data_IF_539325374580
#
_entry.id   IF_539325374580
#
_cell.length_a   1.000
_cell.length_b   1.000
_cell.length_c   1.000
_cell.angle_alpha   90.00
_cell.angle_beta   90.00
_cell.angle_gamma   90.00
#
_symmetry.space_group_name_H-M   'P 1'
#
loop_
_entity.id
_entity.type
_entity.pdbx_description
1 polymer ?
#
# COMPACT_ATOMS: atom_id res chain seq x y z
N UNK A 1 30.69 -23.47 -9.94
CA UNK A 1 30.74 -21.94 -10.15
C UNK A 1 30.48 -22.19 -11.81
N UNK A 2 29.77 -21.50 -12.62
CA UNK A 2 29.79 -21.47 -14.38
C UNK A 2 28.91 -22.59 -14.91
N UNK A 3 27.89 -23.43 -14.07
CA UNK A 3 27.35 -24.58 -14.70
C UNK A 3 25.93 -23.85 -15.50
N UNK A 4 25.74 -22.78 -15.51
CA UNK A 4 24.37 -22.67 -16.30
C UNK A 4 25.05 -21.75 -17.20
N UNK A 5 24.36 -22.66 -19.04
CA UNK A 5 24.87 -21.67 -19.71
C UNK A 5 23.69 -20.70 -20.39
N UNK A 6 22.42 -20.88 -20.38
CA UNK A 6 21.01 -20.14 -20.16
C UNK A 6 20.37 -19.38 -19.27
N UNK A 7 20.48 -18.45 -18.66
CA UNK A 7 19.45 -18.10 -17.52
C UNK A 7 18.30 -17.51 -17.83
N UNK A 8 17.00 -18.03 -17.94
CA UNK A 8 15.87 -17.10 -18.47
C UNK A 8 14.91 -16.54 -17.07
N UNK A 9 15.00 -15.26 -17.03
CA UNK A 9 14.11 -14.21 -15.63
C UNK A 9 12.83 -13.72 -16.53
N UNK A 10 12.22 -14.08 -16.06
CA UNK A 10 10.37 -13.66 -16.48
C UNK A 10 9.95 -12.86 -15.13
N UNK A 11 9.39 -11.46 -15.78
CA UNK A 11 9.00 -10.88 -14.74
C UNK A 11 9.26 -10.87 -13.13
N UNK A 12 10.51 -10.52 -13.23
CA UNK A 12 11.19 -10.93 -11.77
C UNK A 12 12.68 -10.02 -12.04
N UNK A 13 12.95 -8.74 -10.88
CA UNK A 13 13.66 -7.91 -10.76
C UNK A 13 15.16 -9.03 -9.19
N UNK A 14 15.37 -9.79 -9.84
CA UNK A 14 16.25 -10.50 -8.46
C UNK A 14 17.37 -9.34 -8.14
N UNK A 15 18.17 -8.77 -9.26
CA UNK A 15 19.30 -7.69 -8.50
C UNK A 15 19.02 -6.60 -7.68
N UNK A 16 17.69 -6.40 -7.95
CA UNK A 16 17.31 -5.57 -6.89
C UNK A 16 16.43 -5.71 -5.29
N UNK A 17 16.04 -7.43 -5.45
CA UNK A 17 14.99 -7.95 -4.60
C UNK A 17 15.83 -8.84 -3.88
N UNK A 18 16.94 -9.94 -4.65
CA UNK A 18 17.24 -10.91 -3.72
C UNK A 18 18.35 -10.37 -2.05
N UNK A 19 17.78 -11.11 -1.59
CA UNK A 19 18.86 -11.00 -0.27
C UNK A 19 20.07 -10.52 -0.01
N UNK A 20 20.99 -9.78 0.33
CA UNK A 20 21.87 -9.69 -0.03
C UNK A 20 23.11 -10.91 0.34
N UNK A 21 22.58 -11.59 1.29
CA UNK A 21 23.82 -12.70 1.42
C UNK A 21 23.52 -13.82 -0.35
N UNK A 22 22.85 -13.47 -1.04
CA UNK A 22 22.65 -14.66 -2.53
C UNK A 22 23.51 -13.71 -3.29
N UNK A 23 23.99 -12.95 -3.41
CA UNK A 23 24.68 -11.45 -3.91
C UNK A 23 24.58 -12.08 -5.60
N UNK A 24 23.35 -12.05 -5.70
CA UNK A 24 22.60 -12.53 -7.14
C UNK A 24 23.49 -11.58 -8.15
N UNK A 25 23.30 -10.38 -8.02
CA UNK A 25 23.93 -9.49 -8.99
C UNK A 25 25.89 -10.39 -9.66
N UNK A 26 26.54 -10.58 -8.84
CA UNK A 26 27.18 -11.36 -8.89
C UNK A 26 27.29 -12.76 -9.41
N UNK A 27 26.53 -13.65 -8.73
CA UNK A 27 26.25 -14.88 -9.37
C UNK A 27 25.72 -14.43 -10.53
N UNK A 28 24.69 -14.10 -11.21
CA UNK A 28 23.85 -13.63 -13.05
C UNK A 28 25.06 -13.65 -13.31
N UNK A 29 26.19 -12.78 -13.56
CA UNK A 29 28.21 -12.76 -14.11
C UNK A 29 28.19 -14.14 -14.82
N UNK A 30 28.44 -14.66 -13.52
CA UNK A 30 28.77 -16.47 -14.29
C UNK A 30 27.85 -17.49 -14.72
N UNK A 31 26.64 -16.69 -15.58
CA UNK A 31 25.95 -17.25 -16.31
C UNK A 31 26.44 -16.71 -17.94
N UNK A 32 26.59 -17.84 -19.00
CA UNK A 32 26.85 -17.95 -20.10
C UNK A 32 26.36 -16.94 -21.10
N UNK A 33 25.06 -16.75 -21.03
CA UNK A 33 24.04 -16.32 -21.09
C UNK A 33 22.61 -15.91 -20.25
N UNK A 34 22.38 -14.40 -20.33
CA UNK A 34 21.11 -14.46 -19.55
C UNK A 34 19.71 -13.20 -20.12
N UNK A 35 18.74 -13.94 -20.13
CA UNK A 35 17.72 -13.13 -21.07
C UNK A 35 16.74 -12.91 -19.88
N UNK A 36 15.96 -11.59 -20.38
CA UNK A 36 15.69 -10.97 -18.89
C UNK A 36 14.31 -10.86 -20.03
N UNK A 37 13.17 -11.17 -19.75
CA UNK A 37 11.75 -10.68 -19.85
C UNK A 37 11.00 -9.65 -19.05
N UNK A 38 10.78 -8.68 -18.94
CA UNK A 38 10.03 -7.60 -17.78
C UNK A 38 9.87 -6.47 -18.83
N UNK A 39 8.64 -5.87 -18.01
CA UNK A 39 7.82 -4.63 -18.18
C UNK A 39 9.01 -3.38 -18.44
N UNK A 40 9.94 -3.47 -17.75
CA UNK A 40 11.16 -2.33 -17.54
C UNK A 40 12.33 -2.39 -17.56
N UNK A 41 13.24 -1.76 -18.37
CA UNK A 41 14.74 -1.89 -18.04
C UNK A 41 15.20 -1.40 -17.01
N UNK A 42 14.87 -2.11 -15.98
CA UNK A 42 15.79 -2.49 -14.26
C UNK A 42 16.70 -3.18 -13.93
N UNK A 43 16.72 -3.24 -12.81
CA UNK A 43 18.43 -3.62 -12.17
C UNK A 43 18.61 -4.62 -13.03
N UNK A 44 18.05 -6.02 -13.23
CA UNK A 44 18.13 -6.77 -13.43
C UNK A 44 18.58 -6.74 -15.39
N UNK A 45 17.61 -6.37 -15.80
CA UNK A 45 17.90 -5.93 -17.23
C UNK A 45 18.70 -5.75 -17.48
N UNK A 46 19.37 -4.10 -17.06
CA UNK A 46 20.49 -3.65 -17.16
C UNK A 46 21.54 -4.22 -17.00
N UNK A 47 21.88 -5.26 -15.87
CA UNK A 47 22.89 -6.70 -16.22
C UNK A 47 22.95 -7.87 -17.52
N UNK A 48 21.61 -7.77 -17.77
CA UNK A 48 20.85 -9.12 -18.76
C UNK A 48 21.93 -8.71 -19.75
N UNK A 49 22.40 -9.90 -20.80
CA UNK A 49 22.95 -9.93 -22.10
C UNK A 49 21.94 -9.88 -23.14
N UNK A 50 20.09 -10.15 -22.68
CA UNK A 50 18.92 -9.74 -23.53
C UNK A 50 18.29 -9.40 -22.86
N UNK A 51 17.55 -7.67 -23.34
CA UNK A 51 16.19 -7.67 -22.53
C UNK A 51 15.21 -7.83 -23.70
N UNK A 52 14.65 -8.22 -22.96
CA UNK A 52 13.08 -8.75 -24.18
C UNK A 52 11.59 -7.96 -23.03
N UNK A 53 11.14 -6.20 -23.76
CA UNK A 53 9.89 -6.03 -23.06
C UNK A 53 9.05 -7.34 -23.25
N UNK A 54 8.53 -6.85 -21.59
CA UNK A 54 7.05 -7.51 -21.57
C UNK A 54 5.77 -7.39 -21.58
N UNK A 55 4.87 -7.84 -22.34
CA UNK A 55 3.83 -7.22 -22.92
C UNK A 55 2.78 -7.41 -20.92
N UNK A 56 2.26 -5.79 -21.04
CA UNK A 56 1.84 -5.88 -19.60
C UNK A 56 0.30 -6.88 -20.07
N UNK A 57 -0.49 -7.49 -18.79
CA UNK A 57 -1.85 -8.41 -19.25
C UNK A 57 -2.91 -7.85 -19.66
N UNK A 58 -3.09 -6.42 -19.71
CA UNK A 58 -3.80 -5.62 -21.06
C UNK A 58 -3.68 -6.53 -22.40
N UNK A 59 -2.30 -6.62 -22.97
CA UNK A 59 -2.15 -6.45 -23.98
C UNK A 59 -1.79 -7.67 -24.73
N UNK A 60 -2.61 -8.50 -23.42
CA UNK A 60 -1.62 -10.49 -23.75
C UNK A 60 -2.85 -11.40 -23.81
N UNK A 61 -2.96 -12.04 -24.58
CA UNK A 61 -3.86 -13.34 -23.69
C UNK A 61 -2.93 -14.60 -22.59
N UNK A 62 -3.74 -14.59 -21.93
CA UNK A 62 -2.61 -15.36 -21.09
C UNK A 62 -4.02 -16.41 -19.97
N UNK A 63 -3.97 -17.27 -18.92
CA UNK A 63 -4.63 -17.15 -17.76
C UNK A 63 -4.16 -17.48 -16.37
N UNK A 64 -4.78 -17.14 -14.97
CA UNK A 64 -4.38 -17.12 -14.07
C UNK A 64 -5.21 -17.53 -13.07
N UNK A 65 -4.93 -18.18 -12.38
CA UNK A 65 -5.66 -18.99 -10.71
C UNK A 65 -5.72 -18.04 -9.66
N UNK A 66 -7.23 -17.64 -9.11
CA UNK A 66 -7.29 -17.02 -7.96
C UNK A 66 -7.29 -18.09 -6.65
N UNK A 67 -6.96 -17.53 -5.25
CA UNK A 67 -5.99 -18.17 -4.34
C UNK A 67 -7.25 -19.51 -4.16
N UNK A 68 -8.63 -19.02 -4.35
CA UNK A 68 -9.33 -20.72 -4.13
C UNK A 68 -8.93 -21.69 -4.77
N UNK A 69 -8.20 -21.53 -5.85
CA UNK A 69 -8.37 -22.49 -7.26
C UNK A 69 -9.23 -21.94 -8.66
N UNK A 70 -10.01 -20.94 -8.43
CA UNK A 70 -10.60 -20.81 -9.56
C UNK A 70 -9.81 -19.97 -11.08
N UNK A 71 -10.24 -20.30 -12.03
CA UNK A 71 -9.17 -19.81 -12.97
C UNK A 71 -10.09 -18.92 -13.96
N UNK A 72 -8.67 -17.52 -14.51
CA UNK A 72 -9.73 -16.87 -15.10
C UNK A 72 -8.83 -16.58 -16.66
N UNK A 73 -9.46 -16.50 -17.37
CA UNK A 73 -8.81 -16.37 -18.66
C UNK A 73 -8.22 -14.82 -18.92
N UNK A 74 -7.01 -14.51 -19.21
CA UNK A 74 -6.50 -12.83 -19.79
C UNK A 74 -7.10 -12.45 -20.66
N UNK A 75 -7.79 -11.31 -20.83
CA UNK A 75 -8.40 -11.43 -21.82
C UNK A 75 -7.20 -9.79 -22.49
N UNK A 76 -6.43 -9.49 -23.81
CA UNK A 76 -6.19 -7.99 -23.92
C UNK A 76 -7.45 -7.40 -24.68
N UNK A 77 -6.87 -5.95 -23.98
CA UNK A 77 -7.77 -5.03 -24.36
C UNK A 77 -7.63 -4.54 -25.23
N UNK A 78 -6.01 -3.97 -25.84
CA UNK A 78 -5.60 -3.57 -26.90
C UNK A 78 -4.61 -4.10 -27.21
N UNK A 79 -4.06 -3.90 -28.73
CA UNK A 79 -2.90 -4.13 -29.01
C UNK A 79 -1.85 -3.98 -28.37
N UNK A 80 -0.65 -4.63 -28.45
CA UNK A 80 0.61 -4.21 -27.98
C UNK A 80 0.99 -2.96 -27.98
N UNK A 81 1.40 -1.99 -27.54
CA UNK A 81 1.81 -0.38 -27.74
C UNK A 81 3.06 -0.83 -28.06
N UNK A 82 3.61 -1.37 -28.03
CA UNK A 82 5.65 -1.47 -28.11
C UNK A 82 5.27 -2.87 -29.02
N UNK A 83 6.90 -3.01 -29.20
CA UNK A 83 7.11 -4.63 -29.98
C UNK A 83 7.56 -5.31 -28.95
N UNK A 84 6.69 -5.58 -27.72
CA UNK A 84 6.65 -6.78 -26.55
C UNK A 84 6.77 -8.15 -26.95
N UNK A 85 7.17 -8.92 -26.38
CA UNK A 85 6.72 -10.39 -26.30
C UNK A 85 5.83 -10.66 -24.96
N UNK A 86 5.03 -11.91 -25.17
CA UNK A 86 4.37 -12.57 -23.71
C UNK A 86 5.62 -13.44 -23.51
N UNK A 87 5.47 -13.99 -22.24
CA UNK A 87 6.15 -15.21 -21.47
C UNK A 87 5.24 -16.55 -21.94
N UNK A 88 4.81 -16.60 -22.79
CA UNK A 88 3.64 -17.87 -23.66
C UNK A 88 4.77 -17.53 -24.51
N UNK A 89 5.10 -17.14 -25.62
CA UNK A 89 5.80 -16.77 -26.34
C UNK A 89 7.27 -16.90 -26.34
N UNK A 90 7.69 -16.26 -25.87
CA UNK A 90 9.57 -16.79 -25.05
C UNK A 90 9.53 -17.93 -24.74
N UNK A 91 8.79 -18.99 -24.49
CA UNK A 91 8.56 -20.11 -23.85
C UNK A 91 8.37 -21.08 -25.13
N UNK A 92 7.57 -20.89 -26.10
CA UNK A 92 7.25 -21.55 -27.27
C UNK A 92 8.52 -21.40 -28.13
N UNK A 93 9.49 -20.61 -28.20
CA UNK A 93 10.60 -20.40 -29.15
C UNK A 93 11.52 -20.95 -28.14
N UNK A 94 11.90 -20.95 -26.89
CA UNK A 94 12.51 -21.79 -26.27
C UNK A 94 12.52 -23.43 -26.48
N UNK A 95 10.86 -23.52 -26.72
CA UNK A 95 10.74 -25.24 -27.01
C UNK A 95 10.63 -25.56 -28.29
N UNK A 96 11.18 -24.34 -29.31
CA UNK A 96 11.38 -24.84 -30.52
C UNK A 96 9.83 -24.60 -31.52
N UNK A 97 9.23 -24.27 -31.05
CA UNK A 97 7.80 -23.94 -31.49
C UNK A 97 7.58 -21.97 -31.73
N UNK A 98 8.67 -21.57 -32.70
CA UNK A 98 8.91 -20.75 -32.98
C UNK A 98 7.49 -20.01 -33.95
N UNK A 99 6.69 -19.26 -33.52
CA UNK A 99 5.53 -18.32 -34.31
C UNK A 99 4.28 -18.92 -33.54
N UNK A 100 4.64 -19.57 -32.42
CA UNK A 100 2.82 -19.81 -32.05
C UNK A 100 2.76 -18.49 -31.23
N UNK A 101 1.49 -18.14 -31.16
CA UNK A 101 1.44 -16.98 -30.47
C UNK A 101 1.06 -17.60 -28.81
N UNK A 102 0.66 -16.44 -28.54
CA UNK A 102 -0.09 -16.46 -26.70
C UNK A 102 -1.36 -16.92 -26.78
N UNK A 103 -2.39 -16.38 -27.59
CA UNK A 103 -3.87 -16.71 -28.17
C UNK A 103 -3.55 -18.34 -28.23
N UNK A 104 -2.63 -18.91 -29.57
CA UNK A 104 -2.65 -20.50 -29.43
C UNK A 104 -2.24 -21.12 -28.51
N UNK A 105 -1.74 -20.71 -27.76
CA UNK A 105 -1.09 -21.17 -26.58
C UNK A 105 -2.09 -21.55 -25.76
N UNK A 106 -2.45 -20.41 -25.32
CA UNK A 106 -3.53 -20.24 -23.83
C UNK A 106 -5.02 -21.79 -24.78
N UNK A 107 -5.35 -21.40 -26.05
CA UNK A 107 -6.44 -22.16 -26.22
C UNK A 107 -6.44 -23.63 -26.61
N UNK A 108 -4.57 -23.51 -26.96
CA UNK A 108 -4.44 -25.19 -27.22
C UNK A 108 -4.22 -25.42 -25.84
N UNK A 109 -3.95 -25.30 -24.94
CA UNK A 109 -3.37 -26.07 -23.18
C UNK A 109 -5.16 -26.16 -22.85
N UNK A 110 -6.15 -25.21 -23.28
CA UNK A 110 -7.70 -25.38 -22.57
C UNK A 110 -8.72 -26.12 -23.31
N UNK A 111 -8.08 -26.76 -24.68
CA UNK A 111 -8.82 -27.61 -25.87
C UNK A 111 -8.34 -28.74 -25.04
N UNK A 112 -6.62 -28.74 -24.34
CA UNK A 112 -6.85 -30.47 -23.97
C UNK A 112 -7.02 -30.74 -22.52
N UNK A 113 -7.06 -29.54 -21.66
CA UNK A 113 -7.31 -29.62 -20.53
C UNK A 113 -9.05 -30.28 -20.57
N UNK A 114 -9.70 -29.87 -21.10
CA UNK A 114 -11.49 -29.47 -21.21
C UNK A 114 -11.59 -31.29 -22.28
N UNK A 115 -10.70 -31.75 -22.86
CA UNK A 115 -11.33 -32.68 -24.20
C UNK A 115 -12.34 -32.24 -25.10
N UNK A 116 -12.88 -30.87 -25.09
CA UNK A 116 -14.16 -30.80 -26.04
C UNK A 116 -13.52 -30.86 -27.60
N UNK A 117 -14.57 -30.99 -28.34
CA UNK A 117 -14.46 -30.94 -30.01
C UNK A 117 -14.43 -29.28 -30.10
N UNK A 118 -13.71 -29.04 -31.33
CA UNK A 118 -13.59 -27.33 -31.27
C UNK A 118 -14.88 -26.64 -31.33
N UNK A 119 -16.11 -27.24 -31.94
CA UNK A 119 -17.50 -26.65 -31.46
C UNK A 119 -17.58 -26.62 -30.09
N UNK A 120 -17.77 -26.98 -29.35
CA UNK A 120 -17.82 -27.33 -27.81
C UNK A 120 -17.03 -26.36 -26.90
N UNK A 121 -15.53 -26.76 -27.96
CA UNK A 121 -14.65 -25.60 -26.97
C UNK A 121 -14.66 -24.24 -27.28
N UNK A 122 -15.01 -24.09 -28.75
CA UNK A 122 -15.01 -22.72 -28.78
C UNK A 122 -16.75 -21.77 -28.19
N UNK A 123 -17.85 -22.91 -27.98
CA UNK A 123 -18.27 -22.31 -27.02
C UNK A 123 -18.09 -22.32 -25.47
N UNK A 124 -17.25 -22.89 -24.61
CA UNK A 124 -16.41 -23.31 -23.86
C UNK A 124 -15.58 -21.66 -23.25
N UNK A 125 -15.02 -21.26 -24.49
CA UNK A 125 -14.01 -20.09 -24.81
C UNK A 125 -14.47 -19.11 -24.38
N UNK A 126 -15.68 -18.53 -25.52
CA UNK A 126 -16.58 -17.37 -25.09
C UNK A 126 -17.14 -17.53 -24.25
N UNK A 127 -17.35 -18.72 -23.71
CA UNK A 127 -18.60 -17.93 -21.95
C UNK A 127 -17.50 -18.00 -20.92
N UNK A 128 -16.33 -18.56 -20.97
CA UNK A 128 -14.91 -18.32 -20.10
C UNK A 128 -15.05 -16.56 -19.65
N UNK A 129 -14.30 -16.49 -21.40
CA UNK A 129 -14.07 -14.95 -21.81
C UNK A 129 -15.79 -13.88 -21.34
N UNK A 130 -16.85 -14.35 -21.56
CA UNK A 130 -17.84 -13.34 -20.90
C UNK A 130 -18.24 -13.58 -19.35
N UNK A 131 -18.10 -14.66 -18.76
CA UNK A 131 -17.75 -14.69 -17.22
C UNK A 131 -16.83 -13.75 -16.56
N UNK A 132 -15.65 -13.99 -17.57
CA UNK A 132 -14.12 -13.82 -16.54
C UNK A 132 -14.02 -14.90 -15.68
N UNK A 133 -14.57 -16.03 -15.60
CA UNK A 133 -14.14 -17.54 -14.76
C UNK A 133 -14.46 -18.32 -15.40
N UNK A 134 -13.94 -19.67 -15.25
CA UNK A 134 -13.67 -21.22 -15.58
C UNK A 134 -14.64 -21.61 -14.83
N UNK A 135 -15.61 -21.96 -14.59
CA UNK A 135 -16.28 -22.39 -13.81
C UNK A 135 -15.81 -24.24 -13.70
N UNK A 136 -16.18 -25.01 -12.29
CA UNK A 136 -15.86 -26.03 -11.81
C UNK A 136 -14.37 -26.23 -11.71
N UNK A 137 -13.09 -25.54 -11.58
CA UNK A 137 -11.44 -25.00 -11.37
C UNK A 137 -11.35 -24.76 -9.90
N UNK A 138 -12.64 -24.33 -9.17
CA UNK A 138 -11.87 -24.39 -7.47
C UNK A 138 -11.10 -25.52 -7.17
N UNK A 139 -10.52 -25.26 -6.20
CA UNK A 139 -10.08 -26.57 -5.04
C UNK A 139 -10.98 -27.32 -4.52
N UNK A 140 -10.54 -28.67 -4.58
CA UNK A 140 -11.70 -29.17 -3.09
C UNK A 140 -10.91 -29.20 -1.78
N UNK A 141 -11.63 -29.17 -1.24
CA UNK A 141 -10.55 -29.48 0.33
C UNK A 141 -10.59 -30.77 0.33
N UNK A 142 -9.25 -30.96 0.86
CA UNK A 142 -8.53 -31.70 1.72
C UNK A 142 -8.32 -31.89 2.59
N UNK A 143 -9.06 -33.26 3.31
CA UNK A 143 -9.12 -33.86 4.97
C UNK A 143 -7.48 -33.98 5.26
N UNK A 144 -7.42 -32.94 6.13
CA UNK A 144 -5.87 -33.20 6.76
C UNK A 144 -6.18 -33.58 8.10
N UNK A 145 -5.09 -34.35 8.61
CA UNK A 145 -4.72 -34.89 10.05
C UNK A 145 -3.23 -34.05 10.74
N UNK A 146 -3.93 -33.62 11.22
CA UNK A 146 -2.66 -33.12 12.06
C UNK A 146 -1.61 -34.31 12.55
N UNK A 147 -0.42 -34.01 12.48
CA UNK A 147 0.63 -34.39 12.74
C UNK A 147 0.99 -34.29 14.22
N UNK A 148 0.85 -35.66 15.39
CA UNK A 148 1.17 -35.32 16.47
C UNK A 148 2.77 -35.46 16.61
N UNK A 149 2.92 -34.56 17.78
CA UNK A 149 4.61 -34.95 18.20
C UNK A 149 5.21 -33.65 17.77
N UNK A 150 5.02 -32.61 16.86
CA UNK A 150 5.75 -31.53 16.65
C UNK A 150 5.87 -30.30 17.69
N UNK A 151 7.07 -30.17 17.91
CA UNK A 151 7.35 -29.18 18.91
C UNK A 151 7.95 -28.19 18.47
N UNK A 152 7.01 -26.96 17.88
CA UNK A 152 7.96 -26.12 17.54
C UNK A 152 8.89 -25.21 19.45
N UNK A 153 9.63 -25.42 19.36
CA UNK A 153 10.61 -24.88 20.23
C UNK A 153 11.04 -23.09 19.52
N UNK A 154 10.19 -21.98 20.15
CA UNK A 154 10.35 -20.89 19.92
C UNK A 154 11.72 -20.61 20.32
N UNK A 155 13.30 -19.61 19.61
CA UNK A 155 13.92 -19.19 19.84
C UNK A 155 14.17 -18.59 21.78
N UNK A 156 15.04 -18.23 22.18
CA UNK A 156 15.18 -17.39 23.54
C UNK A 156 14.62 -16.30 23.31
N UNK A 157 13.57 -15.62 23.99
CA UNK A 157 13.65 -14.17 23.69
C UNK A 157 15.46 -13.12 23.77
N UNK A 158 14.84 -12.01 23.11
CA UNK A 158 16.38 -11.33 22.99
C UNK A 158 16.69 -9.77 23.49
N UNK A 159 16.65 -9.35 24.05
CA UNK A 159 16.60 -7.61 24.62
C UNK A 159 17.32 -6.54 22.87
N UNK A 160 17.60 -7.28 22.28
CA UNK A 160 18.30 -6.33 21.30
C UNK A 160 17.35 -5.74 20.37
N UNK A 161 17.53 -4.92 19.76
CA UNK A 161 16.94 -4.21 18.53
C UNK A 161 16.41 -5.46 17.45
N UNK A 162 15.24 -5.01 17.13
CA UNK A 162 15.03 -6.15 15.79
C UNK A 162 14.39 -5.38 14.37
N UNK A 163 14.79 -5.54 13.39
CA UNK A 163 14.59 -5.44 11.84
C UNK A 163 13.50 -5.94 11.37
N UNK A 164 12.35 -4.89 11.30
CA UNK A 164 11.25 -6.04 10.68
C UNK A 164 10.94 -5.87 9.46
N UNK A 165 10.94 -6.55 8.00
CA UNK A 165 10.52 -6.01 6.79
C UNK A 165 9.15 -6.47 6.66
N UNK A 166 8.57 -5.46 5.75
CA UNK A 166 7.31 -5.79 5.36
C UNK A 166 6.97 -5.07 3.98
N UNK A 167 6.18 -5.90 2.88
CA UNK A 167 6.22 -5.39 1.30
C UNK A 167 5.34 -3.95 1.73
N UNK A 168 5.63 -3.04 1.03
CA UNK A 168 4.98 -1.93 1.62
C UNK A 168 3.41 -1.98 0.73
N UNK A 169 2.63 -1.53 1.32
CA UNK A 169 0.97 -1.65 1.23
C UNK A 169 0.84 -1.16 -0.66
N UNK A 170 1.29 -0.08 -0.77
CA UNK A 170 0.94 0.13 -2.31
C UNK A 170 1.85 0.14 -3.43
N UNK A 171 3.04 -0.32 -3.21
CA UNK A 171 3.70 -0.44 -4.47
C UNK A 171 4.15 -2.12 -4.13
N UNK A 172 4.26 -2.30 -3.12
CA UNK A 172 4.71 -4.39 -2.71
C UNK A 172 6.25 -4.33 -2.58
N UNK A 173 6.61 -5.12 -3.56
CA UNK A 173 8.28 -5.66 -4.03
C UNK A 173 9.06 -4.48 -4.98
N UNK A 174 8.45 -3.17 -5.00
CA UNK A 174 8.67 -2.35 -6.07
C UNK A 174 8.44 -2.82 -7.44
N UNK A 175 7.48 -3.95 -7.81
CA UNK A 175 7.14 -4.02 -9.42
C UNK A 175 6.37 -2.57 -9.61
N UNK A 176 5.75 -2.32 -8.72
CA UNK A 176 5.00 -1.06 -9.01
C UNK A 176 5.49 0.34 -9.11
N UNK A 177 6.97 0.03 -8.46
CA UNK A 177 7.04 1.37 -7.74
C UNK A 177 7.69 2.45 -8.69
N UNK A 178 7.14 2.03 -10.48
CA UNK A 178 7.36 3.42 -11.24
C UNK A 178 6.00 3.97 -11.98
N UNK A 179 4.96 3.49 -10.67
CA UNK A 179 3.73 3.87 -10.93
C UNK A 179 3.25 5.06 -9.97
N UNK A 180 3.03 6.23 -10.62
CA UNK A 180 3.08 8.20 -9.65
C UNK A 180 1.79 7.59 -8.85
N UNK A 181 0.82 7.19 -9.53
CA UNK A 181 -0.35 7.20 -8.70
C UNK A 181 -0.60 6.43 -6.94
N UNK A 182 0.65 5.04 -7.25
CA UNK A 182 0.95 4.38 -6.09
C UNK A 182 2.28 5.22 -5.18
N UNK A 183 2.99 6.30 -5.95
CA UNK A 183 3.54 6.87 -4.67
C UNK A 183 3.05 7.72 -3.87
N UNK A 184 2.34 8.35 -5.13
CA UNK A 184 1.75 9.65 -4.12
C UNK A 184 0.39 8.73 -3.38
N UNK A 185 0.11 7.82 -3.75
CA UNK A 185 -0.80 7.08 -2.52
C UNK A 185 -0.40 7.23 -0.81
N UNK A 186 -1.24 8.01 -0.13
CA UNK A 186 -0.61 8.23 1.38
C UNK A 186 -0.79 7.14 1.64
N UNK A 187 0.49 6.59 2.79
CA UNK A 187 0.60 5.27 3.64
C UNK A 187 -0.58 4.89 4.77
N UNK A 188 -1.39 4.38 4.48
CA UNK A 188 -2.50 3.80 5.48
C UNK A 188 -2.01 4.09 6.90
N UNK A 189 -1.40 3.78 7.50
CA UNK A 189 -1.17 4.47 9.37
C UNK A 189 0.12 5.89 9.11
N UNK A 190 1.06 6.65 8.29
CA UNK A 190 1.86 6.94 8.66
C UNK A 190 1.35 8.20 7.88
N UNK A 191 0.75 7.98 6.52
CA UNK A 191 0.44 9.05 5.62
C UNK A 191 1.91 9.43 4.82
N UNK A 192 2.81 9.07 5.07
CA UNK A 192 3.75 8.92 3.74
C UNK A 192 3.44 9.08 2.49
N UNK A 193 4.34 9.76 2.12
CA UNK A 193 4.43 9.67 0.38
C UNK A 193 5.41 9.56 -0.63
N UNK A 194 5.65 9.19 -1.25
CA UNK A 194 7.41 9.25 -1.61
C UNK A 194 8.36 8.45 -1.51
N UNK A 195 7.93 8.45 -0.10
CA UNK A 195 9.22 7.65 0.58
C UNK A 195 9.28 6.35 1.49
N UNK A 196 9.92 5.71 1.66
CA UNK A 196 10.11 5.04 2.62
C UNK A 196 10.77 5.31 4.00
N UNK A 197 10.52 4.92 5.11
CA UNK A 197 10.99 5.57 6.65
C UNK A 197 11.31 4.20 7.10
N UNK A 198 12.20 4.38 8.10
CA UNK A 198 12.40 2.97 9.36
C UNK A 198 11.37 3.95 10.77
N UNK A 199 10.50 2.80 10.44
CA UNK A 199 9.27 2.95 11.64
C UNK A 199 9.42 2.38 12.78
N UNK A 200 9.60 3.55 13.90
CA UNK A 200 9.70 3.06 15.63
C UNK A 200 8.56 3.52 16.32
N UNK A 201 8.64 3.28 17.46
CA UNK A 201 7.93 3.41 18.92
C UNK A 201 8.66 5.09 19.23
N UNK A 202 7.48 5.50 19.91
CA UNK A 202 7.91 6.95 20.69
C UNK A 202 8.64 6.69 21.46
N UNK A 203 9.28 5.90 21.91
CA UNK A 203 10.07 5.36 23.22
C UNK A 203 11.18 5.12 22.41
N UNK A 204 11.28 4.03 21.74
CA UNK A 204 12.20 3.47 20.82
C UNK A 204 12.77 4.70 20.67
N UNK A 205 12.15 5.73 19.91
CA UNK A 205 13.13 7.00 19.71
C UNK A 205 13.10 8.30 20.33
N UNK A 206 13.17 8.03 21.64
CA UNK A 206 13.58 8.86 22.53
C UNK A 206 15.07 8.38 22.67
N UNK A 207 14.87 6.62 22.88
CA UNK A 207 16.27 6.09 23.58
C UNK A 207 16.83 6.19 22.14
N UNK A 208 17.42 6.11 20.87
CA UNK A 208 17.94 6.11 19.69
C UNK A 208 18.59 7.46 19.63
N UNK A 209 17.88 8.17 19.74
CA UNK A 209 17.91 9.70 19.26
C UNK A 209 18.62 10.54 20.59
N UNK A 210 18.50 9.93 21.69
CA UNK A 210 19.25 10.36 22.78
C UNK A 210 18.29 11.41 23.09
N UNK A 211 17.05 11.85 23.28
CA UNK A 211 16.18 12.89 23.19
C UNK A 211 15.98 13.08 24.64
N UNK A 212 15.96 14.75 24.94
CA UNK A 212 15.49 15.41 26.62
C UNK A 212 14.38 15.07 26.86
N UNK A 213 13.92 14.17 26.94
CA UNK A 213 12.25 13.97 26.66
C UNK A 213 11.65 12.71 28.33
N UNK A 214 11.15 12.99 29.29
CA UNK A 214 10.77 11.93 30.02
C UNK A 214 9.04 11.21 29.28
N UNK A 215 9.78 9.82 28.84
CA UNK A 215 8.42 9.37 28.88
C UNK A 215 6.90 9.76 28.99
N UNK A 216 7.05 9.95 30.52
CA UNK A 216 6.02 10.28 31.12
C UNK A 216 5.22 11.53 30.65
N UNK A 217 5.81 12.15 30.25
CA UNK A 217 5.39 13.78 30.17
C UNK A 217 4.38 13.41 28.66
N UNK A 218 4.91 12.18 28.12
CA UNK A 218 3.61 11.72 26.89
C UNK A 218 2.80 11.46 27.04
N UNK A 219 2.46 10.85 28.39
CA UNK A 219 1.06 10.59 28.92
C UNK A 219 0.19 11.72 29.79
N UNK A 220 0.70 12.54 29.92
CA UNK A 220 0.75 14.06 30.40
C UNK A 220 -1.18 14.59 30.07
N UNK A 221 -2.08 15.14 30.23
CA UNK A 221 -3.42 15.62 29.79
C UNK A 221 -2.97 17.24 29.87
N UNK A 222 -3.88 17.34 28.58
CA UNK A 222 -3.99 19.05 27.82
C UNK A 222 -2.39 19.41 27.44
N UNK A 223 -2.23 20.63 27.12
CA UNK A 223 -1.20 21.71 26.61
C UNK A 223 -0.01 21.13 26.67
N UNK A 224 0.40 20.00 27.60
CA UNK A 224 1.82 19.78 28.02
C UNK A 224 2.14 18.95 26.67
N UNK A 225 1.10 17.44 27.01
CA UNK A 225 1.41 16.60 26.02
C UNK A 225 1.20 17.18 24.36
N UNK A 226 0.66 18.21 24.16
CA UNK A 226 0.40 18.41 22.95
C UNK A 226 1.50 19.11 22.59
N UNK A 227 2.42 19.74 23.33
CA UNK A 227 3.97 20.33 22.64
C UNK A 227 4.95 19.48 22.81
N UNK A 228 4.71 18.16 24.30
CA UNK A 228 5.69 17.30 24.05
C UNK A 228 5.33 16.59 22.31
N UNK A 229 4.26 15.87 22.28
CA UNK A 229 3.93 15.51 20.77
C UNK A 229 4.32 16.48 19.79
N UNK A 230 4.03 17.48 19.49
CA UNK A 230 4.88 18.31 18.74
C UNK A 230 6.34 18.35 18.53
N UNK A 231 7.07 18.20 20.02
CA UNK A 231 8.75 18.29 19.84
C UNK A 231 8.81 16.76 18.86
N UNK A 232 8.39 15.85 19.52
CA UNK A 232 8.47 14.40 19.07
C UNK A 232 8.33 14.16 17.76
N UNK A 233 6.95 14.46 17.08
CA UNK A 233 6.83 14.50 15.84
C UNK A 233 7.70 15.33 15.32
N UNK A 234 8.11 16.86 15.57
CA UNK A 234 9.38 17.34 15.15
C UNK A 234 10.61 17.06 14.83
N UNK A 235 10.87 15.40 15.72
CA UNK A 235 12.08 14.76 15.08
C UNK A 235 12.03 14.02 14.11
N UNK A 236 11.04 13.56 13.19
CA UNK A 236 11.01 12.93 11.71
C UNK A 236 11.56 13.19 10.68
N UNK A 237 11.97 12.44 10.22
CA UNK A 237 12.83 12.53 9.46
C UNK A 237 15.03 12.66 9.89
N UNK A 238 14.80 12.81 10.80
CA UNK A 238 16.22 12.20 11.70
C UNK A 238 16.73 10.86 10.74
N UNK A 239 18.42 11.66 10.08
CA UNK A 239 18.68 9.72 9.82
C UNK A 239 18.95 9.01 11.15
N UNK A 240 19.60 7.80 10.89
CA UNK A 240 19.75 6.49 11.86
C UNK A 240 20.46 5.86 10.23
N UNK A 241 22.18 5.25 11.19
CA UNK A 241 22.17 4.41 10.46
C UNK A 241 22.40 2.62 11.23
N UNK A 242 21.45 2.21 10.36
CA UNK A 242 21.15 0.56 10.98
C UNK A 242 22.28 -0.69 10.10
N UNK A 243 22.40 -0.77 11.10
CA UNK A 243 23.51 -2.08 10.83
C UNK A 243 23.01 -3.30 11.41
N UNK A 244 23.15 -4.60 10.04
CA UNK A 244 22.59 -5.99 10.36
C UNK A 244 24.07 -6.55 10.01
N UNK A 245 24.26 -8.06 10.16
CA UNK A 245 25.49 -8.85 9.55
C UNK A 245 25.35 -8.32 7.82
N UNK A 246 24.36 -8.29 7.43
CA UNK A 246 23.91 -8.09 6.12
C UNK A 246 25.03 -6.90 5.21
N UNK A 247 24.99 -5.69 6.06
CA UNK A 247 25.59 -4.65 5.64
C UNK A 247 24.75 -2.93 6.57
N UNK A 248 24.98 -2.15 6.35
CA UNK A 248 24.27 -0.85 7.16
C UNK A 248 23.88 -0.02 5.73
N UNK A 249 22.87 0.41 6.26
CA UNK A 249 22.36 1.66 5.33
C UNK A 249 21.33 2.51 6.42
N UNK A 250 21.66 3.63 5.60
CA UNK A 250 21.32 5.06 6.35
C UNK A 250 19.85 5.65 5.81
N UNK A 251 18.95 5.68 6.67
CA UNK A 251 17.58 6.13 6.15
C UNK A 251 16.85 6.68 7.70
N UNK A 252 15.81 7.50 7.41
CA UNK A 252 15.49 8.59 8.29
C UNK A 252 14.18 7.72 8.97
N UNK A 253 14.12 8.02 10.01
CA UNK A 253 13.30 7.93 11.01
C UNK A 253 12.08 8.01 11.08
N UNK A 254 10.45 7.52 11.20
CA UNK A 254 9.15 7.79 11.11
C UNK A 254 8.98 7.40 12.41
N UNK A 255 8.29 8.63 13.32
CA UNK A 255 7.90 8.03 15.04
C UNK A 255 6.52 7.39 14.71
N UNK A 256 5.67 6.20 14.99
CA UNK A 256 4.52 5.76 15.03
C UNK A 256 4.14 5.64 16.28
N UNK A 257 3.02 6.26 16.72
CA UNK A 257 2.04 5.65 18.52
C UNK A 257 1.59 3.80 17.61
N UNK A 258 1.52 3.19 18.62
CA UNK A 258 1.31 1.90 18.80
C UNK A 258 2.41 0.71 17.90
N UNK A 259 3.75 1.52 17.59
CA UNK A 259 4.06 0.51 17.28
C UNK A 259 5.19 0.37 18.69
N UNK A 260 5.65 -1.51 17.87
CA UNK A 260 6.22 -2.18 19.11
C UNK A 260 7.58 -1.54 19.46
N UNK A 261 7.83 -1.62 20.95
CA UNK A 261 8.88 -0.88 21.43
C UNK A 261 10.77 -2.15 21.15
N UNK A 262 11.18 -1.50 20.94
CA UNK A 262 12.99 -2.35 20.52
C UNK A 262 12.38 -2.67 18.80
N UNK A 263 11.29 -2.36 17.86
CA UNK A 263 11.57 -3.16 17.18
C UNK A 263 11.55 -1.29 15.59
N UNK A 264 12.36 -1.94 14.85
CA UNK A 264 12.09 -0.83 13.64
C UNK A 264 11.31 -1.38 12.41
N UNK A 265 10.49 -1.06 12.02
CA UNK A 265 10.02 -1.71 10.76
C UNK A 265 10.05 -0.93 9.47
N UNK A 266 10.63 -1.58 8.26
CA UNK A 266 10.91 -1.05 7.06
C UNK A 266 10.53 -1.51 6.03
N UNK A 267 9.67 -0.83 5.02
CA UNK A 267 8.90 -1.12 3.98
C UNK A 267 10.01 -1.51 2.57
N UNK A 268 10.00 -2.80 1.92
CA UNK A 268 10.49 -2.64 1.16
C UNK A 268 9.83 -2.04 -0.50
N UNK A 269 10.49 -2.30 -1.73
CA UNK A 269 9.87 -1.58 -2.34
C UNK A 269 10.43 0.10 -3.30
N UNK A 270 11.05 0.42 -2.27
CA UNK A 270 11.65 1.79 -2.53
C UNK A 270 13.51 1.54 -2.97
N UNK A 271 13.83 2.74 -3.43
CA UNK A 271 15.45 2.82 -3.62
C UNK A 271 15.54 2.47 -5.00
N UNK A 272 14.57 2.07 -5.63
CA UNK A 272 15.42 1.66 -7.33
C UNK A 272 16.31 2.40 -8.11
N UNK A 273 17.38 2.05 -8.91
CA UNK A 273 18.05 2.70 -9.39
C UNK A 273 17.93 2.78 -10.85
N UNK A 274 17.38 1.85 -11.21
CA UNK A 274 16.51 1.57 -13.04
C UNK A 274 14.83 1.51 -12.73
N UNK A 275 14.35 1.45 -13.67
CA UNK A 275 12.90 0.93 -13.92
C UNK A 275 12.11 2.36 -14.19
N UNK A 276 12.95 3.19 -14.12
CA UNK A 276 11.72 4.54 -14.80
C UNK A 276 11.84 5.70 -13.80
N UNK A 277 11.71 6.91 -14.20
CA UNK A 277 11.47 8.36 -14.13
C UNK A 277 10.59 8.31 -12.78
N UNK A 278 9.62 7.72 -12.08
CA UNK A 278 9.17 7.71 -11.22
C UNK A 278 10.03 6.85 -10.00
N UNK A 279 10.09 5.90 -10.34
CA UNK A 279 10.54 4.87 -9.24
C UNK A 279 12.18 5.24 -8.94
N UNK A 280 13.19 5.92 -10.14
CA UNK A 280 14.24 6.16 -9.71
C UNK A 280 14.48 7.60 -8.62
N UNK A 281 15.02 7.25 -7.88
CA UNK A 281 15.37 8.01 -6.34
C UNK A 281 14.52 8.40 -5.41
N UNK A 282 12.87 7.79 -5.30
CA UNK A 282 12.26 7.43 -4.43
C UNK A 282 12.66 6.18 -3.27
N UNK A 283 12.73 7.10 -2.08
CA UNK A 283 13.45 5.97 -0.93
C UNK A 283 14.07 5.69 -0.91
N UNK A 284 14.44 4.27 -0.21
CA UNK A 284 15.43 3.96 0.47
C UNK A 284 15.67 2.14 -0.18
N UNK A 285 16.88 1.65 -0.55
CA UNK A 285 16.57 0.31 -0.72
C UNK A 285 16.77 -0.61 0.74
N UNK A 286 16.20 -1.72 1.39
CA UNK A 286 16.27 -1.76 2.22
C UNK A 286 16.33 -3.33 2.14
N UNK A 287 16.33 -4.20 0.65
CA UNK A 287 16.35 -5.51 0.25
C UNK A 287 17.84 -5.83 0.58
N UNK A 288 18.90 -4.38 0.51
CA UNK A 288 20.22 -4.50 0.94
C UNK A 288 20.76 -5.12 2.35
N UNK A 289 19.80 -5.09 3.55
CA UNK A 289 19.90 -5.45 4.90
C UNK A 289 19.05 -7.09 5.12
N UNK A 290 18.54 -7.72 4.36
CA UNK A 290 17.46 -8.59 4.11
C UNK A 290 18.80 -9.81 3.62
N UNK A 291 18.48 -10.53 4.76
CA UNK A 291 19.46 -12.08 4.61
C UNK A 291 18.28 -13.39 4.26
N UNK A 292 18.81 -14.34 3.17
CA UNK A 292 17.53 -15.33 2.86
C UNK A 292 17.49 -16.31 4.43
N UNK A 293 18.26 -16.36 5.24
CA UNK A 293 18.26 -16.99 6.43
C UNK A 293 16.62 -16.97 7.15
N UNK A 294 16.74 -15.17 7.53
CA UNK A 294 15.58 -14.84 8.26
C UNK A 294 14.90 -13.57 7.28
N UNK A 295 14.23 -13.59 6.16
CA UNK A 295 13.95 -12.54 5.33
C UNK A 295 13.14 -11.59 5.32
N UNK A 296 12.37 -11.59 6.67
CA UNK A 296 11.03 -10.97 7.00
C UNK A 296 11.67 -10.21 8.79
N UNK A 297 12.22 -11.20 9.53
CA UNK A 297 13.34 -10.14 10.45
C UNK A 297 14.46 -10.67 11.29
N UNK A 298 15.04 -9.45 11.36
CA UNK A 298 16.17 -9.52 12.04
C UNK A 298 16.32 -9.01 13.03
N UNK A 299 17.34 -9.93 14.39
CA UNK A 299 17.33 -9.98 15.68
C UNK A 299 19.10 -9.59 15.53
N UNK A 300 19.23 -8.58 17.07
CA UNK A 300 20.41 -8.03 17.00
C UNK A 300 20.73 -7.13 16.28
N UNK A 301 20.20 -5.98 15.47
CA UNK A 301 20.37 -5.01 14.87
C UNK A 301 20.99 -3.94 15.69
N UNK A 302 21.79 -3.19 15.24
CA UNK A 302 22.67 -1.68 15.75
C UNK A 302 21.66 -0.67 15.05
N UNK A 303 21.25 0.28 15.78
CA UNK A 303 20.69 1.36 14.86
C UNK A 303 21.42 2.92 15.78
N UNK A 304 22.10 3.69 15.21
CA UNK A 304 22.46 4.81 15.42
C UNK A 304 22.41 6.39 14.85
N UNK A 305 22.05 6.97 15.74
CA UNK A 305 21.25 8.59 15.34
C UNK A 305 22.60 9.52 14.47
N UNK A 306 22.38 9.62 13.72
CA UNK A 306 23.33 10.95 12.51
C UNK A 306 22.51 12.37 13.13
N UNK A 307 23.87 12.81 12.63
CA UNK A 307 23.25 14.68 13.02
C UNK A 307 22.75 15.24 11.21
N UNK A 308 21.73 14.43 10.86
CA UNK A 308 21.17 14.86 9.64
C UNK A 308 19.75 14.48 9.78
N UNK A 309 19.41 15.28 8.50
CA UNK A 309 18.23 15.14 8.51
C UNK A 309 17.49 14.94 7.03
N UNK A 310 16.31 13.93 6.68
CA UNK A 310 15.74 13.72 5.41
C UNK A 310 14.52 14.73 5.09
N UNK A 311 13.97 14.78 4.45
CA UNK A 311 12.61 15.42 4.13
C UNK A 311 11.58 14.01 3.60
N UNK A 312 11.40 13.38 4.92
CA UNK A 312 9.83 13.01 4.47
C UNK A 312 8.67 13.85 4.45
N UNK A 313 7.73 13.32 3.57
CA UNK A 313 6.16 13.86 3.45
C UNK A 313 5.14 13.21 3.58
N UNK A 314 4.49 13.51 4.09
CA UNK A 314 3.09 13.57 4.77
C UNK A 314 1.35 13.94 4.60
N UNK A 315 0.69 13.53 3.93
CA UNK A 315 -0.73 14.17 3.66
C UNK A 315 -1.25 14.74 4.34
N UNK A 316 -0.44 14.21 5.99
CA UNK A 316 -1.61 14.20 7.15
C UNK A 316 -0.85 15.04 8.10
N UNK A 317 -0.77 16.12 8.51
CA UNK A 317 -0.05 16.94 9.82
C UNK A 317 -0.60 16.20 11.64
N UNK A 318 -1.59 16.33 11.55
CA UNK A 318 -2.12 16.15 12.51
C UNK A 318 -2.83 15.05 12.59
N UNK A 319 -2.59 14.07 13.72
CA UNK A 319 -3.11 12.82 13.83
C UNK A 319 -3.76 12.26 15.09
N UNK A 320 -4.11 13.58 16.01
CA UNK A 320 -5.25 13.09 17.22
C UNK A 320 -5.92 13.76 16.64
N UNK A 321 -7.20 13.19 17.68
CA UNK A 321 -8.54 13.36 17.92
C UNK A 321 -8.49 15.10 18.54
N UNK A 322 -7.95 15.59 19.23
CA UNK A 322 -7.68 16.67 19.70
C UNK A 322 -9.27 16.82 20.62
N UNK A 323 -10.28 16.10 20.99
CA UNK A 323 -10.66 15.92 21.32
C UNK A 323 -12.17 15.98 20.53
N UNK A 324 -12.50 16.63 19.24
CA UNK A 324 -13.12 16.64 18.41
C UNK A 324 -13.78 15.59 17.89
N UNK A 325 -15.25 15.83 17.62
CA UNK A 325 -16.07 15.17 17.30
C UNK A 325 -16.17 14.83 15.52
N UNK A 326 -15.09 13.92 15.40
CA UNK A 326 -14.82 14.08 14.04
C UNK A 326 -14.87 12.24 13.63
N UNK A 327 -14.37 11.07 14.52
CA UNK A 327 -14.86 10.07 14.38
C UNK A 327 -15.46 9.55 15.81
N UNK A 328 -16.78 8.40 15.79
CA UNK A 328 -17.24 8.52 17.00
C UNK A 328 -17.09 6.67 16.99
N UNK A 329 -16.28 6.33 18.13
CA UNK A 329 -16.08 4.92 18.03
C UNK A 329 -17.12 4.64 19.88
N UNK A 330 -17.45 3.13 19.44
CA UNK A 330 -18.05 2.66 20.80
C UNK A 330 -18.42 1.29 20.84
N UNK A 331 -18.80 0.56 21.67
CA UNK A 331 -18.34 -0.79 22.43
C UNK A 331 -19.49 -1.50 21.76
N UNK A 332 -19.46 -2.61 20.53
CA UNK A 332 -20.35 -3.05 20.24
C UNK A 332 -22.21 -3.59 21.24
N UNK A 333 -21.34 -4.02 22.45
CA UNK A 333 -21.93 -4.73 23.58
C UNK A 333 -22.93 -3.22 24.09
N UNK A 334 -22.53 -2.43 23.88
CA UNK A 334 -23.62 -1.31 24.14
C UNK A 334 -24.28 -0.80 23.31
N UNK A 335 -23.52 -0.76 22.21
CA UNK A 335 -24.98 -0.29 21.21
C UNK A 335 -25.64 -1.40 20.59
N UNK A 336 -25.97 -2.66 21.17
CA UNK A 336 -27.24 -3.53 20.85
C UNK A 336 -27.92 -3.09 21.88
N UNK A 337 -27.45 -2.60 23.51
CA UNK A 337 -28.32 -2.43 24.24
C UNK A 337 -29.08 -0.67 24.07
N UNK A 338 -28.29 0.06 23.50
CA UNK A 338 -28.67 1.47 23.33
C UNK A 338 -27.65 1.78 21.97
N UNK A 339 -28.58 2.01 20.73
CA UNK A 339 -28.09 2.15 19.45
C UNK A 339 -27.57 3.75 19.87
N UNK A 340 -28.75 4.34 20.13
CA UNK A 340 -28.60 5.95 20.53
C UNK A 340 -26.93 6.64 21.13
N UNK A 341 -26.53 5.72 21.90
CA UNK A 341 -25.28 6.27 22.43
C UNK A 341 -23.95 7.38 22.00
N UNK A 342 -23.88 6.25 21.06
CA UNK A 342 -22.97 6.80 19.50
C UNK A 342 -23.63 8.00 18.45
N UNK A 343 -24.76 8.31 18.73
CA UNK A 343 -25.55 9.38 17.86
C UNK A 343 -24.58 10.69 18.81
N UNK A 344 -25.17 11.70 17.86
CA UNK A 344 -24.23 13.37 17.92
C UNK A 344 -24.86 13.93 19.14
N UNK A 345 -26.03 13.43 19.70
CA UNK A 345 -27.07 14.15 20.34
C UNK A 345 -26.10 13.70 22.48
N UNK A 346 -25.69 12.45 22.06
CA UNK A 346 -25.65 11.31 23.28
C UNK A 346 -23.88 11.79 23.47
N UNK A 347 -22.99 11.79 22.17
CA UNK A 347 -21.42 12.16 22.46
C UNK A 347 -21.99 13.82 22.97
N UNK A 348 -22.14 14.61 22.67
CA UNK A 348 -22.40 16.17 23.18
C UNK A 348 -22.90 16.20 24.46
N UNK A 349 -23.75 15.45 24.96
CA UNK A 349 -23.91 15.45 26.00
C UNK A 349 -23.01 14.92 27.43
N UNK A 350 -22.35 14.26 26.76
CA UNK A 350 -21.09 12.97 27.84
C UNK A 350 -19.46 13.94 27.51
N UNK A 351 -19.16 14.44 26.90
CA UNK A 351 -18.20 15.19 26.05
C UNK A 351 -18.29 16.42 25.90
N UNK A 352 -19.48 17.02 25.45
CA UNK A 352 -19.42 18.29 24.80
C UNK A 352 -19.59 19.54 25.73
N UNK A 353 -19.81 21.05 25.52
CA UNK A 353 -19.68 21.97 26.59
C UNK A 353 -21.40 21.84 26.49
N UNK A 354 -22.58 21.81 27.48
CA UNK A 354 -24.30 21.93 27.64
C UNK A 354 -24.47 23.41 26.62
N UNK A 355 -24.31 22.74 25.26
CA UNK A 355 -24.73 24.16 24.25
C UNK A 355 -26.11 23.45 23.96
N UNK A 356 -27.16 24.14 24.27
CA UNK A 356 -28.68 23.70 24.05
C UNK A 356 -28.83 23.95 22.32
N UNK A 357 -29.23 22.87 21.52
CA UNK A 357 -29.64 22.80 19.96
C UNK A 357 -30.10 24.24 20.18
N UNK A 358 -29.27 24.58 19.09
CA UNK A 358 -29.58 25.86 17.90
C UNK A 358 -30.59 24.88 17.31
N UNK A 359 -31.92 24.74 17.18
CA UNK A 359 -32.43 24.61 15.70
C UNK A 359 -31.63 25.41 14.66
N UNK A 360 -30.50 24.86 14.08
CA UNK A 360 -30.11 25.94 13.08
C UNK A 360 -31.45 26.31 12.45
N UNK A 361 -31.65 27.61 12.22
CA UNK A 361 -32.80 27.76 11.38
C UNK A 361 -31.75 28.28 10.81
N UNK A 362 -31.82 28.10 8.99
CA UNK A 362 -30.82 28.85 8.07
C UNK A 362 -31.56 30.24 7.79
N UNK A 363 -31.18 30.86 7.76
CA UNK A 363 -31.56 32.30 7.00
C UNK A 363 -31.80 32.23 5.60
N UNK A 364 -30.92 31.45 4.98
CA UNK A 364 -30.96 30.92 3.82
C UNK A 364 -32.37 30.34 3.81
N UNK A 365 -33.25 30.57 2.13
CA UNK A 365 -34.29 29.93 1.81
C UNK A 365 -33.32 28.29 1.43
N UNK A 366 -34.38 27.20 2.14
CA UNK A 366 -33.96 26.18 1.65
C UNK A 366 -34.61 25.23 -0.38
N UNK A 367 -34.06 24.54 -0.53
CA UNK A 367 -34.34 23.92 -1.85
C UNK A 367 -35.45 22.69 -1.55
N UNK A 368 -36.44 22.86 -2.88
CA UNK A 368 -37.10 21.43 -2.77
C UNK A 368 -36.92 20.82 -3.55
N UNK A 369 -35.78 19.88 -3.16
CA UNK A 369 -35.34 17.70 -3.76
C UNK A 369 -36.45 17.21 -4.18
N UNK A 370 -37.42 17.33 -3.45
CA UNK A 370 -38.07 15.99 -3.27
C UNK A 370 -38.92 15.34 -4.66
N UNK A 371 -38.68 16.25 -5.55
CA UNK A 371 -39.11 16.21 -7.34
C UNK A 371 -37.89 15.18 -7.88
N UNK A 372 -37.44 14.47 -8.30
CA UNK A 372 -36.58 14.08 -8.74
C UNK A 372 -35.84 13.03 -7.97
N UNK A 373 -34.22 12.70 -8.01
CA UNK A 373 -33.46 11.98 -7.83
C UNK A 373 -32.82 13.08 -6.53
N UNK A 374 -32.39 12.02 -5.76
CA UNK A 374 -31.71 12.87 -4.14
C UNK A 374 -30.53 11.84 -4.04
N UNK A 375 -29.56 12.24 -4.47
CA UNK A 375 -28.15 11.45 -4.25
C UNK A 375 -27.62 11.50 -3.10
N UNK A 376 -27.52 10.54 -2.24
CA UNK A 376 -26.98 10.53 -0.80
C UNK A 376 -25.80 9.26 -0.45
N UNK A 377 -24.51 9.60 0.03
CA UNK A 377 -22.94 8.66 0.13
C UNK A 377 -23.53 8.63 1.37
N UNK A 378 -23.25 7.35 1.96
CA UNK A 378 -23.28 6.44 3.18
C UNK A 378 -21.89 5.80 3.57
N UNK A 379 -21.37 6.53 4.16
CA UNK A 379 -19.39 5.62 4.66
C UNK A 379 -20.05 4.63 5.35
N UNK A 380 -19.73 3.66 5.79
CA UNK A 380 -19.53 2.52 6.43
C UNK A 380 -18.19 2.43 7.28
N UNK A 381 -17.56 3.35 8.50
CA UNK A 381 -16.66 3.00 9.35
C UNK A 381 -15.91 2.35 9.82
N UNK A 382 -17.21 1.07 10.12
CA UNK A 382 -16.38 -0.33 10.51
C UNK A 382 -15.83 -0.62 9.80
N UNK A 383 -16.58 -0.77 8.36
CA UNK A 383 -15.87 -1.74 7.10
C UNK A 383 -14.51 -1.26 6.76
N UNK A 384 -14.31 0.07 7.15
CA UNK A 384 -13.31 0.99 6.38
C UNK A 384 -11.94 0.49 6.86
N UNK A 385 -11.25 -0.49 6.56
CA UNK A 385 -9.62 -0.78 6.51
C UNK A 385 -8.51 0.12 6.32
N UNK A 386 -8.79 1.15 5.82
CA UNK A 386 -7.96 2.07 5.12
C UNK A 386 -7.30 1.75 3.80
N UNK A 387 -7.45 0.51 3.04
CA UNK A 387 -7.25 0.25 1.70
C UNK A 387 -6.19 0.98 1.05
N UNK A 388 -7.06 2.04 1.02
CA UNK A 388 -6.91 3.41 0.04
C UNK A 388 -7.02 3.08 -1.56
N UNK A 389 -7.56 1.93 -1.87
CA UNK A 389 -8.40 1.80 -2.88
C UNK A 389 -8.86 2.65 -3.41
N UNK A 390 -9.73 3.23 -2.75
CA UNK A 390 -11.14 4.16 -3.23
C UNK A 390 -10.28 6.15 -3.77
N UNK A 391 -9.06 5.78 -3.22
CA UNK A 391 -8.09 7.10 -3.13
C UNK A 391 -8.01 7.11 -5.02
N UNK A 392 -7.12 5.65 -5.36
CA UNK A 392 -6.74 5.78 -6.59
C UNK A 392 -7.67 5.24 -7.35
N UNK A 393 -9.08 4.56 -7.22
CA UNK A 393 -9.52 4.46 -7.99
C UNK A 393 -10.44 5.97 -8.37
N UNK A 394 -10.85 6.87 -7.32
CA UNK A 394 -11.18 8.30 -8.22
C UNK A 394 -10.19 9.00 -8.77
N UNK A 395 -8.66 9.15 -8.50
CA UNK A 395 -7.99 9.22 -9.26
C UNK A 395 -8.19 8.49 -10.51
N UNK A 396 -8.28 7.76 -10.47
CA UNK A 396 -7.67 6.77 -12.20
C UNK A 396 -9.15 7.28 -13.12
N UNK A 397 -10.38 7.40 -12.59
CA UNK A 397 -11.59 7.79 -12.59
C UNK A 397 -12.02 9.58 -13.42
N UNK A 398 -11.49 10.39 -12.30
CA UNK A 398 -11.31 11.81 -12.54
C UNK A 398 -10.41 12.59 -13.13
N UNK A 399 -9.14 11.32 -13.61
CA UNK A 399 -8.10 11.95 -14.12
C UNK A 399 -7.38 12.70 -13.43
N UNK A 400 -7.34 12.39 -12.08
CA UNK A 400 -6.61 13.65 -11.39
C UNK A 400 -5.18 12.82 -11.39
N UNK A 401 -4.50 14.74 -11.69
CA UNK A 401 -3.22 14.49 -11.50
C UNK A 401 -1.75 14.14 -10.38
N UNK A 402 -1.02 13.95 -10.90
CA UNK A 402 -0.03 12.81 -9.74
C UNK A 402 0.65 14.49 -9.51
N UNK A 403 0.94 14.48 -8.30
CA UNK A 403 1.87 15.88 -7.37
C UNK A 403 3.05 15.23 -7.01
N UNK A 404 4.13 15.62 -7.58
CA UNK A 404 5.59 15.46 -7.13
C UNK A 404 5.95 15.70 -5.48
N UNK A 405 6.97 15.07 -5.17
CA UNK A 405 7.35 15.15 -3.22
C UNK A 405 7.11 16.67 -2.89
N UNK A 406 8.22 17.25 -3.65
CA UNK A 406 7.99 18.85 -3.09
C UNK A 406 7.01 19.44 -3.36
N UNK A 407 5.66 19.50 -4.08
CA UNK A 407 4.23 20.19 -4.12
C UNK A 407 3.50 19.79 -2.73
N UNK A 408 3.86 18.10 -2.70
CA UNK A 408 2.94 17.58 -1.81
C UNK A 408 3.71 17.66 -0.07
N UNK A 409 4.76 18.32 -0.02
CA UNK A 409 5.33 19.19 0.80
C UNK A 409 4.76 20.13 1.65
N UNK A 410 4.04 20.95 0.29
CA UNK A 410 3.69 21.79 0.50
C UNK A 410 1.84 22.28 1.20
N UNK A 411 1.71 21.35 0.89
CA UNK A 411 0.10 20.27 1.09
C UNK A 411 -0.43 20.19 0.12
N UNK A 412 0.10 20.01 -1.28
CA UNK A 412 -0.92 20.33 -2.32
C UNK A 412 -1.18 18.98 -3.02
N UNK A 413 -1.26 18.34 -2.41
CA UNK A 413 -1.40 16.55 -2.83
C UNK A 413 -2.70 17.26 -3.70
N UNK A 414 -3.10 16.61 -4.93
CA UNK A 414 -4.72 16.76 -5.60
C UNK A 414 -4.99 14.63 -5.26
N UNK A 415 -5.57 14.77 -4.38
CA UNK A 415 -6.75 13.62 -3.81
C UNK A 415 -7.92 13.80 -3.47
N UNK A 416 -9.26 14.06 -4.13
CA UNK A 416 -10.71 14.00 -3.92
C UNK A 416 -10.91 13.44 -2.37
N UNK A 417 -10.79 12.26 -2.39
CA UNK A 417 -11.15 11.55 -1.38
C UNK A 417 -9.63 11.37 -0.77
N UNK A 418 -9.92 11.53 0.59
CA UNK A 418 -8.50 10.91 1.51
C UNK A 418 -9.09 10.15 2.22
N UNK A 419 -8.34 9.65 3.25
CA UNK A 419 -8.10 8.30 4.07
C UNK A 419 -7.58 9.37 5.27
N UNK A 420 -8.10 9.95 6.28
CA UNK A 420 -7.64 10.15 7.83
C UNK A 420 -7.51 8.95 8.54
N UNK A 421 -6.49 9.27 9.61
CA UNK A 421 -6.13 8.45 10.38
C UNK A 421 -6.13 8.76 11.72
N UNK A 422 -6.52 8.44 12.62
CA UNK A 422 -6.28 9.39 14.38
C UNK A 422 -6.34 8.66 14.92
N UNK A 423 -5.71 9.23 15.49
CA UNK A 423 -4.95 8.11 17.32
C UNK A 423 -5.88 8.72 18.42
N UNK A 424 -6.70 7.53 19.37
CA UNK A 424 -6.95 7.79 20.77
C UNK A 424 -6.70 7.23 21.76
N UNK A 425 -6.85 7.67 22.95
CA UNK A 425 -6.42 6.96 23.98
C UNK A 425 -5.42 7.91 24.41
N UNK A 426 -4.96 7.54 25.71
CA UNK A 426 -3.74 8.45 26.90
C UNK A 426 -2.56 7.66 26.15
N UNK A 427 -2.88 6.22 25.94
CA UNK A 427 -1.38 5.50 25.96
C UNK A 427 -0.83 5.40 24.59
N UNK A 428 0.28 6.05 24.20
CA UNK A 428 0.97 6.01 22.84
C UNK A 428 1.56 4.69 22.55
N UNK A 429 1.94 3.99 23.37
CA UNK A 429 2.48 2.65 23.11
C UNK A 429 0.82 1.90 22.42
N UNK A 430 0.10 1.99 23.14
CA UNK A 430 -1.26 1.47 22.79
C UNK A 430 -2.22 2.46 22.17
N UNK A 431 -2.13 3.06 21.62
CA UNK A 431 -3.51 3.62 21.15
C UNK A 431 -4.48 3.31 20.48
N UNK A 432 -5.63 3.67 20.17
CA UNK A 432 -6.95 3.16 19.57
C UNK A 432 -6.61 4.03 18.07
N UNK A 433 -6.56 3.04 16.77
CA UNK A 433 -6.76 3.97 15.38
C UNK A 433 -7.97 3.86 14.94
N UNK A 434 -8.08 5.21 14.51
CA UNK A 434 -9.50 5.06 13.23
C UNK A 434 -8.97 5.52 12.03
N UNK A 435 -10.12 5.37 10.83
CA UNK A 435 -10.02 5.84 9.95
C UNK A 435 -11.11 6.30 9.23
N UNK A 436 -10.78 7.48 8.95
CA UNK A 436 -12.16 8.18 8.04
C UNK A 436 -12.19 8.62 6.45
N UNK A 437 -12.62 8.11 5.66
CA UNK A 437 -12.49 8.49 4.39
C UNK A 437 -13.25 10.15 4.53
N UNK A 438 -12.80 11.24 3.77
CA UNK A 438 -13.06 12.23 3.64
C UNK A 438 -13.33 12.60 2.44
N UNK A 439 -14.66 13.23 1.83
CA UNK A 439 -14.40 13.72 0.72
C UNK A 439 -15.34 14.77 0.59
N UNK A 440 -15.72 15.28 0.06
CA UNK A 440 -16.99 16.55 -0.58
C UNK A 440 -18.15 15.49 -0.24
N UNK A 441 -18.54 16.71 0.80
CA UNK A 441 -20.18 15.99 1.18
C UNK A 441 -21.26 16.36 0.37
N UNK A 442 -21.22 17.34 -0.25
CA UNK A 442 -22.30 17.83 -1.78
C UNK A 442 -22.82 18.22 -0.52
N UNK A 443 -23.22 19.44 0.14
CA UNK A 443 -23.50 19.60 1.57
C UNK A 443 -24.79 20.76 1.07
N UNK A 444 -25.90 20.22 1.33
CA UNK A 444 -27.25 21.35 0.95
C UNK A 444 -26.93 22.76 1.35
N UNK A 445 -26.12 22.77 2.19
CA UNK A 445 -25.89 24.41 2.45
C UNK A 445 -24.49 24.78 2.11
N UNK A 446 -24.40 24.60 1.04
CA UNK A 446 -22.55 24.66 0.82
C UNK A 446 -22.15 26.57 0.75
N UNK A 447 -21.06 26.28 1.92
CA UNK A 447 -20.17 27.68 2.55
C UNK A 447 -19.62 27.98 0.87
N UNK A 448 -18.82 26.49 0.18
CA UNK A 448 -18.18 27.37 -0.77
C UNK A 448 -18.52 27.31 -2.11
N UNK A 449 -20.19 27.75 -2.49
CA UNK A 449 -20.86 27.63 -3.30
C UNK A 449 -20.48 29.59 -3.28
N UNK A 450 -21.46 29.89 -2.00
CA UNK A 450 -21.69 31.11 -1.79
C UNK A 450 -20.60 32.39 -1.96
N UNK A 451 -19.47 32.01 -2.03
CA UNK A 451 -18.22 32.77 -1.66
C UNK A 451 -17.23 32.86 -3.51
N UNK A 452 -17.68 32.02 -4.25
CA UNK A 452 -17.44 31.76 -5.29
C UNK A 452 -18.11 33.17 -6.02
N UNK A 453 -16.62 33.88 -6.63
CA UNK A 453 -17.21 35.55 -7.35
C UNK A 453 -17.79 34.93 -8.56
N UNK A 454 -17.20 33.63 -9.26
CA UNK A 454 -17.92 33.43 -10.21
C UNK A 454 -18.74 32.94 -11.05
N UNK A 455 -19.51 32.41 -9.99
CA UNK A 455 -20.12 31.17 -9.74
C UNK A 455 -19.77 29.97 -10.66
N UNK A 456 -19.09 29.45 -10.34
CA UNK A 456 -18.50 28.42 -11.17
C UNK A 456 -18.51 26.82 -10.34
N UNK A 457 -19.24 26.79 -8.96
CA UNK A 457 -19.68 26.30 -7.97
C UNK A 457 -20.77 26.23 -7.36
N UNK A 458 -21.74 25.70 -8.02
CA UNK A 458 -23.38 25.62 -7.94
C UNK A 458 -24.00 24.26 -7.38
N UNK A 459 -24.95 23.67 -7.19
CA UNK A 459 -25.87 22.99 -6.73
C UNK A 459 -26.69 22.56 -7.71
N UNK A 460 -26.72 21.25 -8.27
CA UNK A 460 -27.98 20.98 -9.28
C UNK A 460 -29.24 20.46 -8.54
N UNK A 461 -30.19 20.03 -9.13
CA UNK A 461 -31.26 19.89 -9.02
C UNK A 461 -31.32 18.07 -7.88
N UNK A 462 -30.58 17.69 -8.09
CA UNK A 462 -30.12 16.00 -7.53
C UNK A 462 -29.22 16.36 -6.42
N UNK A 463 -29.17 17.22 -6.29
CA UNK A 463 -28.66 17.14 -3.96
C UNK A 463 -27.06 17.97 -4.46
#
# INVERSE_FOLDING_TARGET
AGRVELLVIIDSNPVFTAPADLNFAEAMKQAKQSVVLNPYEDETAAQATWFIPLSHPLESWSDARAYDGTVSIIQPLIRPLYSSRTAHELLAVLNGAIGTTDYDSVRTYWQQQTGLDDAAFDDFFKRALSTGVIEGTRLEPVDVSLVDGVQLQAPPPTTSLELLFRPDPAIWDGRFANNGWLQELPRPMTKLTWDNAALVSPRTAIRLLNLPFDPASLAAPGRARDQALERLTGENGRMIDITTPAGTLRMPIWIVPGHADDTITVTLGYGRTHGGRVAEGAGFNVYRLRQSANPWLVAGVSATAVNERYLLVSTQDHWTLEGRDVVRAGEFARFKEDPKYIAKEVYAEKYGSPERKPQYQSLLPGFDYSTGNQWGMVIDLSACIGCNACVVACQAENNIPIVGKNEVARGREMHWIRIDRYYAGEDLDNPEAYLMPMTCAHCEQAPCELVCPVAATVHDAEG
#
